data_IF_176603849282
#
_entry.id   IF_176603849282
#
_cell.length_a   1.000
_cell.length_b   1.000
_cell.length_c   1.000
_cell.angle_alpha   90.00
_cell.angle_beta   90.00
_cell.angle_gamma   90.00
#
_symmetry.space_group_name_H-M   'P 1'
#
loop_
_entity.id
_entity.type
_entity.pdbx_description
1 polymer ?
#
# COMPACT_ATOMS: atom_id res chain seq x y z
N UNK A 1 8.37 -36.98 31.61
CA UNK A 1 8.47 -35.87 31.79
C UNK A 1 7.71 -35.01 30.96
N UNK A 2 6.90 -34.06 30.80
CA UNK A 2 6.02 -33.25 30.34
C UNK A 2 7.40 -32.26 29.32
N UNK A 3 7.50 -32.07 28.12
CA UNK A 3 8.35 -31.33 27.39
C UNK A 3 7.99 -29.93 27.74
N UNK A 4 9.06 -28.93 27.78
CA UNK A 4 8.87 -27.38 28.27
C UNK A 4 8.56 -27.19 27.04
N UNK A 5 7.24 -26.24 27.34
CA UNK A 5 6.46 -24.80 25.98
C UNK A 5 7.99 -24.22 25.31
N UNK A 6 7.64 -24.43 23.94
CA UNK A 6 8.87 -23.70 23.23
C UNK A 6 8.59 -22.11 23.54
N UNK A 7 9.71 -21.24 23.36
CA UNK A 7 10.56 -20.21 23.83
C UNK A 7 9.49 -19.15 22.77
N UNK A 8 8.50 -17.97 23.32
CA UNK A 8 7.85 -17.37 22.45
C UNK A 8 8.57 -16.74 21.55
N UNK A 9 8.06 -16.19 20.20
CA UNK A 9 8.69 -16.06 18.66
C UNK A 9 9.14 -14.84 19.17
N UNK A 10 10.41 -14.08 18.92
CA UNK A 10 10.81 -12.35 19.02
C UNK A 10 9.84 -11.61 18.35
N UNK A 11 9.65 -10.31 19.08
CA UNK A 11 8.58 -9.19 19.04
C UNK A 11 9.18 -8.75 17.39
N UNK A 12 8.33 -8.79 16.72
CA UNK A 12 8.25 -8.24 15.31
C UNK A 12 9.07 -6.75 15.04
N UNK A 13 10.08 -6.43 14.04
CA UNK A 13 10.95 -5.19 14.10
C UNK A 13 10.22 -4.34 14.07
N UNK A 14 9.97 -2.88 14.74
CA UNK A 14 9.54 -2.10 15.00
C UNK A 14 10.58 -0.59 13.95
N UNK A 15 9.64 -0.42 12.77
CA UNK A 15 10.27 0.83 12.27
C UNK A 15 10.55 2.03 12.54
N UNK A 16 10.15 2.10 14.25
CA UNK A 16 9.95 3.67 14.42
C UNK A 16 11.26 3.17 15.82
N UNK A 17 12.36 2.64 15.38
CA UNK A 17 13.63 3.24 16.17
C UNK A 17 14.36 3.98 15.78
N UNK A 18 14.12 5.51 15.74
CA UNK A 18 14.97 6.17 15.89
C UNK A 18 14.83 7.27 16.17
N UNK A 19 15.71 7.85 17.59
CA UNK A 19 15.47 9.09 18.22
C UNK A 19 14.67 9.04 19.44
N UNK A 20 14.73 7.54 20.12
CA UNK A 20 13.75 7.42 21.35
C UNK A 20 14.27 8.12 22.55
N UNK A 21 15.43 8.35 22.19
CA UNK A 21 15.95 9.13 23.75
C UNK A 21 16.43 10.58 23.65
N UNK A 22 15.50 11.50 24.69
CA UNK A 22 15.95 12.58 24.64
C UNK A 22 17.63 13.20 24.24
N UNK A 23 17.56 13.83 23.41
CA UNK A 23 19.47 14.29 23.16
C UNK A 23 19.94 14.83 24.04
N UNK A 24 21.12 13.88 24.91
CA UNK A 24 21.72 14.72 25.91
C UNK A 24 22.60 15.96 25.35
N UNK A 25 22.63 17.18 25.44
CA UNK A 25 23.35 18.41 25.11
C UNK A 25 23.92 19.11 26.12
N UNK A 26 25.14 19.51 25.92
CA UNK A 26 25.97 20.55 27.05
C UNK A 26 24.96 22.20 26.80
N UNK A 27 24.89 22.75 27.75
CA UNK A 27 24.42 24.16 28.08
C UNK A 27 24.78 24.91 26.56
N UNK A 28 25.91 25.00 26.14
CA UNK A 28 26.29 25.86 25.01
C UNK A 28 25.19 25.50 24.06
N UNK A 29 25.15 23.85 23.42
CA UNK A 29 24.30 22.92 22.58
C UNK A 29 22.85 23.74 22.88
N UNK A 30 22.29 23.40 24.33
CA UNK A 30 21.02 23.63 24.77
C UNK A 30 20.61 25.13 24.05
N UNK A 31 21.02 26.06 24.08
CA UNK A 31 21.69 27.79 23.86
C UNK A 31 21.14 27.21 21.82
N UNK A 32 22.06 27.04 21.64
CA UNK A 32 22.21 26.98 19.96
C UNK A 32 20.70 26.37 19.70
N UNK A 33 20.34 25.27 20.41
CA UNK A 33 19.14 24.42 20.15
C UNK A 33 18.07 25.02 20.40
N UNK A 34 17.70 26.12 21.27
CA UNK A 34 16.69 27.23 21.90
C UNK A 34 16.19 28.26 20.70
N UNK A 35 17.41 28.38 20.37
CA UNK A 35 17.32 29.56 18.78
C UNK A 35 16.73 28.91 17.95
N UNK A 36 17.82 27.78 16.91
CA UNK A 36 17.27 26.55 16.16
C UNK A 36 15.84 26.44 16.30
N UNK A 37 15.09 26.15 17.20
CA UNK A 37 13.53 25.53 17.49
C UNK A 37 12.99 26.74 17.44
N UNK A 38 13.09 28.47 17.97
CA UNK A 38 12.69 29.47 17.62
C UNK A 38 12.30 29.66 16.11
N UNK A 39 13.57 29.55 15.32
CA UNK A 39 13.63 29.75 13.92
C UNK A 39 12.63 28.76 12.96
N UNK A 40 12.87 27.37 13.53
CA UNK A 40 12.34 26.75 12.75
C UNK A 40 10.50 27.41 13.32
N UNK A 41 10.00 27.03 14.35
CA UNK A 41 8.79 27.76 14.69
C UNK A 41 8.02 29.07 14.19
N UNK A 42 9.12 30.21 13.71
CA UNK A 42 8.93 31.00 13.21
C UNK A 42 8.57 30.75 11.74
N UNK A 43 9.31 29.47 10.93
CA UNK A 43 9.40 28.89 9.47
C UNK A 43 10.34 29.85 8.92
N UNK A 44 9.97 29.73 7.35
CA UNK A 44 11.28 29.94 6.50
C UNK A 44 10.66 30.56 5.15
N UNK A 45 10.51 31.51 4.68
CA UNK A 45 10.24 31.84 2.98
C UNK A 45 11.34 30.56 2.11
N UNK A 46 10.84 29.72 1.37
CA UNK A 46 11.21 28.69 0.65
C UNK A 46 11.49 29.52 -0.92
N UNK A 47 12.04 29.58 -1.87
CA UNK A 47 12.58 29.59 -3.28
C UNK A 47 11.13 28.28 -3.87
N UNK A 48 10.38 28.97 -4.95
CA UNK A 48 9.99 27.95 -6.01
C UNK A 48 10.64 27.17 -6.89
N UNK A 49 10.54 26.15 -7.00
CA UNK A 49 10.99 24.92 -7.62
C UNK A 49 10.38 23.91 -8.33
N UNK A 50 10.46 24.06 -9.49
CA UNK A 50 9.42 22.72 -10.20
C UNK A 50 9.73 21.68 -9.81
N UNK A 51 8.81 21.02 -9.20
CA UNK A 51 9.46 19.27 -8.36
C UNK A 51 9.14 18.47 -9.82
N UNK A 52 9.62 17.52 -10.16
CA UNK A 52 9.26 16.33 -10.62
C UNK A 52 9.28 15.02 -10.08
N UNK A 53 7.71 14.61 -9.60
CA UNK A 53 7.41 13.62 -8.65
C UNK A 53 7.30 12.92 -9.84
N UNK A 54 7.59 11.82 -9.48
CA UNK A 54 7.61 10.30 -10.39
C UNK A 54 6.91 9.10 -9.10
N UNK A 55 6.58 9.90 -8.53
CA UNK A 55 5.85 8.87 -7.23
C UNK A 55 4.53 8.25 -7.57
N UNK A 56 3.92 8.79 -8.23
CA UNK A 56 2.51 8.22 -9.08
C UNK A 56 2.50 7.16 -9.51
N UNK A 57 1.57 5.84 -9.45
CA UNK A 57 1.31 4.77 -10.14
C UNK A 57 1.77 4.70 -11.35
N UNK A 58 2.15 3.84 -12.09
CA UNK A 58 2.03 3.26 -13.57
C UNK A 58 0.81 2.65 -13.53
N UNK A 59 -0.15 3.56 -14.16
CA UNK A 59 -1.05 2.41 -14.79
C UNK A 59 -1.43 2.09 -16.26
N UNK A 60 -1.01 0.94 -16.76
CA UNK A 60 -1.31 -0.19 -17.69
C UNK A 60 -2.82 0.02 -17.90
N UNK A 61 -2.81 1.17 -19.58
CA UNK A 61 -4.19 1.09 -20.23
C UNK A 61 -4.36 -0.16 -20.37
N UNK A 62 -5.60 -1.11 -20.23
CA UNK A 62 -6.66 -2.41 -20.56
C UNK A 62 -5.97 -1.88 -22.42
N UNK A 63 -5.60 -3.19 -23.06
CA UNK A 63 -5.36 -2.58 -24.59
C UNK A 63 -6.82 -2.81 -25.24
N UNK A 64 -7.46 -1.32 -25.24
CA UNK A 64 -8.66 -1.29 -25.98
C UNK A 64 -9.86 -0.51 -24.86
N UNK A 65 -9.49 1.27 -25.52
CA UNK A 65 -10.86 2.01 -25.43
C UNK A 65 -9.93 3.14 -25.84
N UNK A 66 -10.68 3.56 -27.71
CA UNK A 66 -10.40 4.66 -27.91
C UNK A 66 -11.62 5.55 -26.88
N UNK A 67 -10.96 6.80 -27.28
CA UNK A 67 -12.16 7.99 -27.29
C UNK A 67 -12.45 8.09 -25.75
N UNK A 68 -12.31 9.39 -25.40
CA UNK A 68 -13.52 10.43 -24.97
C UNK A 68 -13.17 10.25 -23.00
N UNK A 69 -13.53 11.34 -22.46
CA UNK A 69 -14.04 12.17 -21.45
C UNK A 69 -15.06 11.40 -20.57
N UNK A 70 -14.70 11.66 -18.98
CA UNK A 70 -15.13 11.82 -18.44
C UNK A 70 -15.79 10.69 -17.08
N UNK A 71 -15.79 10.84 -16.11
CA UNK A 71 -16.68 10.63 -15.01
C UNK A 71 -16.71 9.23 -14.70
N UNK A 72 -16.46 8.98 -13.42
CA UNK A 72 -17.57 8.53 -12.61
C UNK A 72 -17.46 6.69 -12.58
N UNK A 73 -16.92 5.97 -11.33
CA UNK A 73 -18.02 4.89 -10.34
C UNK A 73 -17.57 3.94 -10.63
N UNK A 74 -16.72 3.26 -9.51
CA UNK A 74 -17.17 1.87 -8.62
C UNK A 74 -17.09 0.53 -8.83
N UNK A 75 -16.34 0.06 -8.51
CA UNK A 75 -16.38 -1.57 -7.93
C UNK A 75 -16.48 -2.54 -8.85
N UNK A 76 -15.69 -3.57 -8.34
CA UNK A 76 -16.07 -4.95 -9.11
C UNK A 76 -15.16 -5.48 -9.41
N UNK A 77 -14.35 -6.65 -8.80
CA UNK A 77 -13.43 -7.35 -9.01
C UNK A 77 -14.29 -8.53 -9.85
N UNK A 78 -13.65 -9.11 -11.09
CA UNK A 78 -13.85 -10.45 -11.76
C UNK A 78 -13.31 -10.81 -12.37
N UNK A 79 -12.91 -12.16 -11.42
CA UNK A 79 -12.14 -13.13 -11.80
C UNK A 79 -12.90 -14.16 -13.18
N UNK A 80 -12.18 -13.90 -14.05
CA UNK A 80 -12.08 -15.22 -15.58
C UNK A 80 -11.45 -15.08 -16.35
N UNK A 81 -10.27 -16.13 -16.10
CA UNK A 81 -11.04 -17.33 -16.28
C UNK A 81 -10.56 -17.81 -17.90
N UNK A 82 -9.46 -18.11 -17.99
CA UNK A 82 -8.87 -18.85 -19.48
C UNK A 82 -9.50 -19.06 -20.96
N UNK A 83 -8.09 -18.85 -21.88
CA UNK A 83 -7.89 -19.52 -23.01
C UNK A 83 -7.82 -18.26 -24.19
N UNK A 84 -7.19 -17.93 -24.92
CA UNK A 84 -5.88 -19.28 -25.76
C UNK A 84 -5.40 -19.18 -26.98
N UNK A 85 -4.50 -18.92 -27.38
CA UNK A 85 -3.69 -18.82 -28.78
C UNK A 85 -3.47 -17.26 -29.43
N UNK A 86 -2.46 -16.91 -29.92
CA UNK A 86 -1.24 -17.51 -30.30
C UNK A 86 -0.39 -16.88 -31.17
N UNK A 87 1.08 -17.43 -31.39
CA UNK A 87 1.80 -16.87 -32.33
C UNK A 87 3.19 -16.41 -31.84
N UNK A 88 4.51 -16.99 -32.07
CA UNK A 88 5.94 -16.83 -32.63
C UNK A 88 7.02 -16.16 -31.37
N UNK A 89 7.79 -17.32 -31.26
CA UNK A 89 8.80 -16.49 -30.56
C UNK A 89 10.14 -17.82 -30.10
N UNK A 90 10.41 -18.83 -30.44
CA UNK A 90 11.56 -19.41 -29.99
C UNK A 90 12.13 -18.69 -28.96
N UNK A 91 11.83 -19.46 -27.86
CA UNK A 91 12.83 -19.56 -26.96
C UNK A 91 12.47 -20.96 -26.05
N UNK A 92 13.72 -21.70 -25.91
CA UNK A 92 14.08 -23.07 -25.31
C UNK A 92 13.43 -23.24 -24.07
N UNK A 93 12.73 -24.02 -23.28
CA UNK A 93 12.94 -24.80 -22.27
C UNK A 93 13.06 -23.91 -21.17
N UNK A 94 12.21 -23.52 -20.01
CA UNK A 94 12.16 -23.22 -18.89
C UNK A 94 10.97 -21.80 -18.61
N UNK A 95 11.09 -21.65 -17.74
CA UNK A 95 9.62 -20.70 -17.14
C UNK A 95 9.87 -19.11 -17.09
N UNK A 96 9.42 -18.32 -16.96
CA UNK A 96 9.61 -17.32 -17.59
C UNK A 96 10.38 -16.81 -16.61
N UNK A 97 11.69 -15.38 -16.88
CA UNK A 97 12.78 -15.42 -16.40
C UNK A 97 12.28 -14.38 -15.05
N UNK A 98 12.80 -14.25 -14.12
CA UNK A 98 12.83 -13.74 -12.92
C UNK A 98 11.64 -12.87 -11.74
N UNK A 99 11.75 -13.95 -11.04
CA UNK A 99 10.83 -13.91 -10.26
C UNK A 99 11.42 -15.35 -9.28
N UNK A 100 12.68 -15.16 -8.71
CA UNK A 100 13.41 -16.12 -8.05
C UNK A 100 12.43 -16.66 -6.85
N UNK A 101 12.21 -17.69 -6.81
CA UNK A 101 11.55 -18.55 -6.27
C UNK A 101 10.65 -18.56 -5.24
N UNK A 102 10.74 -17.01 -5.19
CA UNK A 102 9.36 -16.94 -4.03
C UNK A 102 7.97 -17.53 -4.55
N UNK A 103 7.62 -17.53 -5.56
CA UNK A 103 6.12 -18.59 -5.98
C UNK A 103 6.52 -19.77 -6.68
N UNK A 104 7.59 -20.43 -6.46
CA UNK A 104 7.27 -21.64 -6.86
C UNK A 104 6.30 -22.81 -6.12
N UNK A 105 5.91 -22.63 -5.31
CA UNK A 105 4.77 -22.99 -4.10
C UNK A 105 3.44 -22.44 -4.35
N UNK A 106 3.21 -21.46 -5.06
CA UNK A 106 1.86 -20.60 -5.69
C UNK A 106 1.75 -19.84 -4.73
N UNK A 107 1.28 -18.70 -5.07
CA UNK A 107 0.57 -17.35 -4.41
C UNK A 107 -0.92 -17.67 -3.60
N UNK A 108 -0.12 -17.58 -2.23
CA UNK A 108 -1.06 -17.62 -1.66
C UNK A 108 -2.47 -16.96 -1.29
N UNK A 109 -3.55 -17.37 -1.18
CA UNK A 109 -5.28 -17.00 -1.40
C UNK A 109 -5.68 -16.57 0.35
N UNK A 110 -6.08 -15.23 -0.20
CA UNK A 110 -6.79 -14.66 1.05
C UNK A 110 -7.95 -15.06 0.95
N UNK A 111 -8.73 -15.02 2.37
CA UNK A 111 -10.02 -15.25 2.79
C UNK A 111 -10.87 -13.77 2.31
N UNK A 112 -11.93 -14.32 2.02
CA UNK A 112 -13.44 -13.79 1.85
C UNK A 112 -13.48 -12.08 2.70
N UNK A 113 -13.70 -11.45 2.70
CA UNK A 113 -14.05 -10.27 3.81
C UNK A 113 -15.75 -10.28 3.37
N UNK A 114 -16.30 -11.32 3.65
CA UNK A 114 -17.97 -10.85 3.80
C UNK A 114 -18.70 -10.71 4.99
N UNK A 115 -18.62 -9.16 5.44
CA UNK A 115 -19.11 -8.39 6.01
C UNK A 115 -19.89 -6.96 5.66
N UNK A 116 -20.84 -7.32 4.61
CA UNK A 116 -21.62 -6.13 4.19
C UNK A 116 -23.11 -6.37 4.60
N UNK A 117 -23.25 -6.61 6.07
CA UNK A 117 -24.68 -6.72 6.89
C UNK A 117 -24.51 -5.69 7.19
N UNK A 118 -25.42 -4.22 6.86
CA UNK A 118 -25.77 -3.45 7.52
C UNK A 118 -26.38 -2.48 5.71
N UNK A 119 -27.50 -2.31 6.07
CA UNK A 119 -28.84 -1.98 5.24
C UNK A 119 -30.07 -2.56 5.12
N UNK A 120 -30.43 -3.71 5.62
CA UNK A 120 -31.99 -4.27 5.35
C UNK A 120 -32.86 -3.38 5.85
N UNK A 121 -33.76 -2.86 5.43
CA UNK A 121 -35.06 -1.93 5.74
C UNK A 121 -35.38 -1.20 6.45
N UNK A 122 -35.50 0.22 5.61
CA UNK A 122 -36.55 0.96 6.27
C UNK A 122 -37.52 1.25 5.45
N UNK A 123 -38.57 0.25 6.54
CA UNK A 123 -39.87 0.48 6.08
C UNK A 123 -40.72 1.97 5.59
N UNK A 124 -41.49 1.73 4.29
CA UNK A 124 -42.27 2.24 3.48
C UNK A 124 -43.91 1.74 3.95
N UNK A 125 -44.30 1.42 4.98
CA UNK A 125 -45.69 1.37 5.58
C UNK A 125 -46.18 2.48 4.73
N UNK A 126 -47.16 1.97 4.18
CA UNK A 126 -48.64 2.85 3.77
C UNK A 126 -48.85 4.09 3.30
N UNK A 127 -49.16 4.15 1.85
CA UNK A 127 -50.20 4.82 1.79
C UNK A 127 -51.09 5.29 0.64
N UNK A 128 -52.23 4.63 0.85
CA UNK A 128 -53.59 4.52 0.21
C UNK A 128 -54.07 5.55 -0.32
N UNK A 129 -53.99 5.44 -1.61
CA UNK A 129 -55.52 6.04 -2.34
C UNK A 129 -55.19 6.34 -3.90
#
# INVERSE_FOLDING_TARGET
>A
MPVPPPPAPPPPPTFALANTEKPSLSKSEQAGRNALLSDISKGKKLKKTVTNDRSAPILDKPKGAAAGGGGGGGGGGSYAGGGGGGGGGNFGGGGPPGLGGLFQAGMPKLRSTANRENGARLERKGRSK
#
